data_IF_069260269336
#
_entry.id   IF_069260269336
#
_cell.length_a   1.000
_cell.length_b   1.000
_cell.length_c   1.000
_cell.angle_alpha   90.00
_cell.angle_beta   90.00
_cell.angle_gamma   90.00
#
_symmetry.space_group_name_H-M   'P 1'
#
loop_
_entity.id
_entity.type
_entity.pdbx_description
1 polymer ?
#
# COMPACT_ATOMS: atom_id res chain seq x y z
N UNK A 1 44.71 -19.26 -10.33
CA UNK A 1 43.68 -18.23 -10.73
C UNK A 1 42.42 -18.08 -10.00
N UNK A 2 43.12 -17.22 -8.78
CA UNK A 2 41.83 -16.82 -7.39
C UNK A 2 41.21 -15.42 -7.36
N UNK A 3 40.81 -14.90 -8.50
CA UNK A 3 41.19 -12.99 -8.36
C UNK A 3 39.69 -13.15 -9.21
N UNK A 4 38.80 -13.63 -8.95
CA UNK A 4 37.07 -13.59 -9.16
C UNK A 4 36.30 -12.89 -8.01
N UNK A 5 36.85 -13.68 -6.99
CA UNK A 5 35.91 -13.54 -5.80
C UNK A 5 35.50 -12.07 -5.57
N UNK A 6 36.63 -11.12 -5.45
CA UNK A 6 36.41 -9.84 -4.67
C UNK A 6 37.07 -8.75 -5.99
N UNK A 7 36.33 -8.63 -7.00
CA UNK A 7 36.87 -7.51 -7.80
C UNK A 7 35.99 -6.35 -7.72
N UNK A 8 36.39 -5.24 -6.56
CA UNK A 8 35.63 -4.16 -6.74
C UNK A 8 35.15 -3.66 -8.56
N UNK A 9 33.97 -3.15 -8.07
CA UNK A 9 33.18 -2.66 -9.55
C UNK A 9 32.92 -3.30 -10.33
N UNK A 10 33.08 -4.59 -10.36
CA UNK A 10 32.51 -5.40 -11.56
C UNK A 10 30.92 -6.06 -10.86
N UNK A 11 30.12 -6.00 -11.57
CA UNK A 11 28.71 -6.71 -11.65
C UNK A 11 28.49 -7.92 -11.29
N UNK A 12 29.09 -8.37 -11.84
CA UNK A 12 29.56 -10.08 -11.67
C UNK A 12 30.12 -11.29 -10.74
N UNK A 13 30.68 -9.93 -9.85
CA UNK A 13 31.85 -10.45 -8.76
C UNK A 13 30.05 -11.49 -7.65
N UNK A 14 30.57 -12.57 -7.20
CA UNK A 14 29.70 -13.12 -6.29
C UNK A 14 29.77 -12.37 -5.30
N UNK A 15 30.24 -11.59 -4.56
CA UNK A 15 30.14 -10.89 -3.97
C UNK A 15 28.90 -9.99 -4.02
N UNK A 16 29.10 -9.16 -5.59
CA UNK A 16 28.25 -8.06 -5.46
C UNK A 16 26.87 -8.72 -6.16
N UNK A 17 26.77 -10.04 -6.57
CA UNK A 17 26.00 -10.96 -6.95
C UNK A 17 25.05 -10.73 -6.18
N UNK A 18 25.74 -11.45 -4.71
CA UNK A 18 25.33 -12.02 -3.73
C UNK A 18 24.47 -10.69 -2.20
N UNK A 19 25.40 -9.71 -2.42
CA UNK A 19 24.65 -8.53 -1.79
C UNK A 19 23.72 -7.93 -2.18
N UNK A 20 23.32 -7.77 -4.20
CA UNK A 20 22.40 -7.56 -4.79
C UNK A 20 21.15 -8.51 -4.67
N UNK A 21 21.54 -9.79 -4.80
CA UNK A 21 20.33 -11.05 -4.75
C UNK A 21 19.54 -10.94 -2.76
N UNK A 22 20.53 -11.10 -1.76
CA UNK A 22 20.13 -10.81 -0.45
C UNK A 22 19.47 -9.13 -0.01
N UNK A 23 20.20 -8.33 -0.47
CA UNK A 23 19.44 -7.17 -0.40
C UNK A 23 18.18 -6.54 -1.01
N UNK A 24 17.84 -7.04 -2.30
CA UNK A 24 16.92 -7.12 -2.63
C UNK A 24 15.64 -8.13 -2.34
N UNK A 25 16.19 -9.45 -2.03
CA UNK A 25 15.09 -9.98 -1.15
C UNK A 25 15.06 -9.73 0.50
N UNK A 26 16.08 -8.93 1.05
CA UNK A 26 15.67 -8.20 2.52
C UNK A 26 15.18 -6.88 2.14
N UNK A 27 14.78 -6.34 1.49
CA UNK A 27 14.24 -5.44 1.29
C UNK A 27 12.61 -5.66 0.46
N UNK A 28 12.54 -6.43 -0.24
CA UNK A 28 11.71 -6.60 -0.57
C UNK A 28 10.34 -7.93 0.32
N UNK A 29 10.95 -8.36 1.73
CA UNK A 29 10.51 -8.87 2.90
C UNK A 29 10.05 -7.71 3.83
N UNK A 30 11.19 -6.61 3.76
CA UNK A 30 10.38 -5.63 4.29
C UNK A 30 9.50 -4.43 3.87
N UNK A 31 9.52 -4.60 2.52
CA UNK A 31 8.02 -3.92 1.39
C UNK A 31 6.97 -4.90 2.22
N UNK A 32 6.78 -6.15 1.67
CA UNK A 32 6.08 -7.12 2.15
C UNK A 32 5.46 -6.90 3.69
N UNK A 33 6.62 -6.63 4.63
CA UNK A 33 6.13 -6.47 6.09
C UNK A 33 5.09 -4.90 6.10
N UNK A 34 5.82 -4.23 5.45
CA UNK A 34 4.86 -2.91 5.50
C UNK A 34 3.53 -2.86 4.96
N UNK A 35 3.52 -3.87 3.73
CA UNK A 35 2.47 -3.90 2.70
C UNK A 35 1.18 -4.95 4.13
N UNK A 36 1.94 -5.88 5.21
CA UNK A 36 0.97 -6.20 5.59
C UNK A 36 0.51 -5.94 6.75
N UNK A 37 1.41 -4.81 7.25
CA UNK A 37 0.82 -4.01 8.36
C UNK A 37 0.25 -2.63 8.37
N UNK A 38 0.26 -2.02 6.23
CA UNK A 38 -0.42 -0.76 5.90
C UNK A 38 -1.78 -0.75 6.57
N UNK A 39 -1.97 0.70 7.41
CA UNK A 39 -3.60 0.97 7.41
C UNK A 39 -3.43 2.48 7.44
N UNK A 40 -5.00 2.87 7.41
CA UNK A 40 -4.94 4.31 7.10
C UNK A 40 -5.16 4.77 9.04
N UNK A 41 -4.09 5.68 8.98
CA UNK A 41 -4.06 6.13 10.67
C UNK A 41 -4.87 6.91 10.85
N UNK A 42 -5.40 7.41 12.08
CA UNK A 42 -6.25 8.23 12.57
C UNK A 42 -5.56 9.64 12.20
N UNK A 43 -6.85 10.01 11.56
CA UNK A 43 -6.44 11.32 10.81
C UNK A 43 -5.73 11.71 9.87
N UNK A 44 -5.84 10.58 9.04
CA UNK A 44 -4.89 10.50 7.79
C UNK A 44 -6.35 10.19 6.93
N UNK A 45 -5.71 11.34 5.63
CA UNK A 45 -7.02 11.67 4.70
C UNK A 45 -6.62 10.26 4.01
N UNK A 46 -7.91 9.14 2.94
CA UNK A 46 -7.84 8.55 2.22
C UNK A 46 -6.72 8.59 1.19
N UNK A 47 -6.36 9.85 0.37
CA UNK A 47 -5.49 10.15 -0.49
C UNK A 47 -4.18 9.74 0.15
N UNK A 48 -3.72 10.02 0.84
CA UNK A 48 -2.16 9.50 1.32
C UNK A 48 -2.21 8.54 2.20
N UNK A 49 -3.33 8.13 2.42
CA UNK A 49 -3.41 6.13 2.87
C UNK A 49 -2.98 5.28 1.32
N UNK A 50 -3.96 5.74 -0.03
CA UNK A 50 -4.24 5.35 -1.14
C UNK A 50 -2.26 5.42 -1.77
N UNK A 51 -2.42 6.41 -1.71
CA UNK A 51 -0.59 6.87 -2.34
C UNK A 51 0.48 6.30 -1.64
N UNK A 52 0.38 6.06 -0.05
CA UNK A 52 1.55 4.63 0.65
C UNK A 52 1.01 3.28 -0.02
N UNK A 53 0.03 3.18 -0.13
CA UNK A 53 -0.74 1.80 -0.73
C UNK A 53 -0.66 1.59 -1.62
N UNK A 54 -0.41 2.38 -2.99
CA UNK A 54 0.27 2.07 -4.09
C UNK A 54 1.61 2.26 -4.47
N UNK A 55 2.67 2.84 -3.80
CA UNK A 55 3.79 2.38 -3.88
C UNK A 55 4.34 1.90 -3.24
N UNK A 56 4.09 0.47 -2.41
CA UNK A 56 4.03 -0.37 -1.30
C UNK A 56 3.65 -1.54 -2.91
N UNK A 57 2.72 -1.62 -2.97
CA UNK A 57 2.09 -1.96 -3.81
C UNK A 57 2.81 -2.27 -5.55
N UNK A 58 3.54 -1.07 -5.55
CA UNK A 58 4.62 -1.10 -7.02
C UNK A 58 5.78 -1.67 -6.63
N UNK A 59 6.15 -1.56 -5.09
CA UNK A 59 7.79 -2.27 -4.75
C UNK A 59 7.50 -3.77 -4.63
N UNK A 60 6.41 -4.36 -4.24
CA UNK A 60 6.17 -5.70 -3.36
C UNK A 60 6.00 -5.88 -5.02
N UNK A 61 4.95 -5.89 -5.92
CA UNK A 61 4.39 -6.52 -6.87
C UNK A 61 4.97 -5.81 -8.52
N UNK A 62 6.41 -6.17 -8.28
CA UNK A 62 7.13 -5.77 -9.83
C UNK A 62 6.99 -6.70 -10.84
N UNK A 63 6.20 -8.18 -11.03
CA UNK A 63 5.58 -8.52 -12.13
C UNK A 63 4.26 -8.58 -12.11
N UNK A 64 3.75 -7.57 -11.13
CA UNK A 64 1.92 -7.92 -11.74
C UNK A 64 1.09 -9.10 -11.46
N UNK A 65 1.91 -10.37 -10.03
CA UNK A 65 1.35 -11.52 -9.60
C UNK A 65 0.28 -11.52 -8.66
N UNK A 66 -0.07 -10.47 -7.66
CA UNK A 66 -1.20 -10.12 -7.20
C UNK A 66 -2.65 -10.20 -7.74
N UNK A 67 -3.59 -10.87 -7.70
CA UNK A 67 -5.19 -10.75 -7.97
C UNK A 67 -5.53 -9.58 -7.81
N UNK A 68 -6.33 -8.93 -8.79
CA UNK A 68 -7.13 -7.74 -8.32
C UNK A 68 -8.19 -8.01 -6.89
N UNK A 69 -8.61 -9.05 -6.58
CA UNK A 69 -9.46 -9.39 -5.39
C UNK A 69 -8.53 -9.12 -3.98
N UNK A 70 -7.80 -9.68 -4.13
CA UNK A 70 -6.30 -9.58 -2.97
C UNK A 70 -5.96 -7.96 -3.20
N UNK A 71 -5.60 -7.23 -3.71
CA UNK A 71 -5.50 -5.79 -3.79
C UNK A 71 -6.48 -4.81 -3.22
N UNK A 72 -7.91 -5.11 -3.77
CA UNK A 72 -9.01 -4.87 -2.98
C UNK A 72 -9.25 -5.17 -2.06
N UNK A 73 -9.48 -6.45 -1.56
CA UNK A 73 -9.84 -6.13 -0.35
C UNK A 73 -8.25 -5.97 0.43
N UNK A 74 -7.19 -6.25 -0.03
CA UNK A 74 -5.71 -5.46 1.37
C UNK A 74 -6.22 -4.15 1.82
N UNK A 75 -6.36 -2.98 0.38
CA UNK A 75 -6.71 -1.68 0.94
C UNK A 75 -7.81 -1.33 1.55
N UNK A 76 -8.93 -2.74 0.90
CA UNK A 76 -10.55 -1.97 1.97
C UNK A 76 -10.21 -2.55 3.13
N UNK A 77 -9.48 -3.22 3.77
CA UNK A 77 -9.39 -3.84 5.10
C UNK A 77 -8.35 -2.94 5.79
N UNK A 78 -7.47 -2.21 5.21
CA UNK A 78 -6.78 -1.36 5.75
C UNK A 78 -7.56 0.25 6.03
N UNK A 79 -8.39 0.74 5.38
CA UNK A 79 -9.07 1.87 5.75
C UNK A 79 -9.71 1.65 7.14
N UNK A 80 -10.00 3.28 7.36
CA UNK A 80 -10.44 3.63 8.68
C UNK A 80 -12.31 2.45 8.87
N UNK A 81 -12.27 2.10 10.22
CA UNK A 81 -13.65 0.89 10.58
C UNK A 81 -14.91 1.41 9.83
N UNK A 82 -14.95 2.80 9.76
CA UNK A 82 -16.13 3.27 9.46
C UNK A 82 -16.38 3.19 7.72
N UNK A 83 -15.15 3.95 7.19
CA UNK A 83 -14.90 3.58 5.79
C UNK A 83 -14.89 2.58 5.06
N UNK A 84 -14.24 1.36 5.94
CA UNK A 84 -14.42 -0.01 5.83
C UNK A 84 -15.69 -0.31 5.31
N UNK A 85 -16.67 -0.16 6.45
CA UNK A 85 -17.87 -0.63 6.13
C UNK A 85 -18.78 -0.51 5.06
N UNK A 86 -18.69 0.68 4.94
CA UNK A 86 -19.41 1.56 3.57
C UNK A 86 -18.71 1.19 2.12
N UNK A 87 -17.18 0.81 2.16
CA UNK A 87 -16.50 0.37 1.11
C UNK A 87 -16.81 -0.76 0.31
N UNK A 88 -17.20 -1.65 1.66
CA UNK A 88 -17.29 -3.11 1.40
C UNK A 88 -18.70 -3.10 0.60
N UNK A 89 -19.76 -2.32 1.07
CA UNK A 89 -20.94 -2.44 0.40
C UNK A 89 -21.14 -1.76 -0.47
N UNK A 90 -20.08 -1.08 -1.32
CA UNK A 90 -20.09 -1.04 -2.68
C UNK A 90 -19.48 -2.13 -3.59
N UNK A 91 -19.12 -2.86 -2.92
CA UNK A 91 -18.52 -4.03 -3.96
C UNK A 91 -17.43 -3.63 -4.69
N UNK A 92 -16.75 -3.24 -4.63
CA UNK A 92 -15.36 -2.73 -5.60
C UNK A 92 -14.55 -3.80 -6.10
N UNK A 93 -14.52 -3.61 -7.97
CA UNK A 93 -13.66 -4.72 -8.38
C UNK A 93 -12.18 -4.34 -8.67
N UNK A 94 -12.41 -3.27 -8.78
CA UNK A 94 -11.21 -2.32 -9.19
C UNK A 94 -9.89 -1.77 -7.68
N UNK A 95 -8.78 -1.67 -7.19
CA UNK A 95 -8.08 -0.91 -6.32
C UNK A 95 -8.69 0.49 -6.73
N UNK A 96 -8.70 1.49 -7.97
CA UNK A 96 -9.05 2.66 -7.91
C UNK A 96 -10.71 2.99 -8.09
N UNK A 97 -11.84 2.17 -8.28
CA UNK A 97 -12.88 2.16 -7.74
C UNK A 97 -12.83 2.05 -5.79
N UNK A 98 -11.94 1.14 -5.53
CA UNK A 98 -12.23 1.30 -3.90
C UNK A 98 -11.79 2.42 -3.34
N UNK A 99 -10.83 3.25 -4.10
CA UNK A 99 -9.58 4.54 -4.01
C UNK A 99 -10.93 5.86 -3.62
N UNK A 100 -11.72 5.13 -5.06
CA UNK A 100 -12.95 6.63 -5.39
C UNK A 100 -13.64 6.61 -4.45
N UNK A 101 -14.27 5.34 -4.00
CA UNK A 101 -15.43 5.26 -3.30
C UNK A 101 -15.01 5.76 -1.81
N UNK A 102 -13.61 5.24 -1.38
CA UNK A 102 -13.31 5.45 -0.28
C UNK A 102 -13.73 7.43 0.32
N UNK A 103 -12.85 7.75 -0.75
CA UNK A 103 -12.47 9.20 -1.43
C UNK A 103 -14.17 10.50 -1.15
N UNK A 104 -14.83 9.59 -1.86
CA UNK A 104 -16.42 10.36 -2.09
C UNK A 104 -16.70 10.01 -0.49
N UNK A 105 -16.78 8.91 -0.21
CA UNK A 105 -17.32 8.74 1.57
C UNK A 105 -16.68 9.12 2.93
N UNK A 106 -15.60 9.66 2.60
CA UNK A 106 -14.60 10.35 2.91
C UNK A 106 -15.21 11.97 3.07
N UNK A 107 -15.38 12.59 1.79
CA UNK A 107 -15.83 13.67 1.79
C UNK A 107 -17.28 13.79 2.59
N UNK A 108 -18.31 13.30 1.91
CA UNK A 108 -19.17 12.97 2.18
C UNK A 108 -19.41 12.92 4.23
N UNK A 109 -18.60 12.07 4.64
CA UNK A 109 -18.55 12.44 6.28
C UNK A 109 -17.97 13.97 6.48
N UNK A 110 -16.47 14.55 5.95
CA UNK A 110 -16.59 16.14 5.96
C UNK A 110 -17.16 17.18 6.00
N UNK A 111 -18.60 17.12 4.91
CA UNK A 111 -19.50 17.74 4.74
C UNK A 111 -20.65 18.16 6.01
N UNK A 112 -21.20 16.36 6.72
CA UNK A 112 -21.68 16.21 7.27
C UNK A 112 -21.03 16.58 8.96
N UNK A 113 -20.36 17.00 9.14
CA UNK A 113 -19.68 17.39 10.46
C UNK A 113 -19.75 18.57 10.64
N UNK A 114 -19.65 19.68 10.14
CA UNK A 114 -20.01 21.12 10.03
C UNK A 114 -21.42 21.23 10.71
N UNK A 115 -22.45 20.11 9.70
CA UNK A 115 -24.15 20.23 9.99
C UNK A 115 -24.25 20.03 11.55
N UNK A 116 -23.45 19.05 11.98
CA UNK A 116 -23.72 18.48 13.76
C UNK A 116 -23.54 19.57 14.51
N UNK A 117 -22.81 20.17 14.44
CA UNK A 117 -22.37 21.64 15.11
C UNK A 117 -23.01 22.86 15.32
N UNK A 118 -23.97 22.75 14.34
CA UNK A 118 -25.36 23.73 14.33
C UNK A 118 -26.36 23.48 14.71
N UNK A 119 -26.76 22.48 14.87
CA UNK A 119 -27.60 21.76 15.76
C UNK A 119 -28.12 21.83 17.46
N UNK A 120 -26.38 22.22 17.89
CA UNK A 120 -26.69 22.20 19.23
C UNK A 120 -26.62 23.71 20.18
N UNK A 121 -26.89 24.90 19.08
CA UNK A 121 -26.99 26.08 19.37
C UNK A 121 -28.18 26.72 19.17
#
# INVERSE_FOLDING_TARGET
NYQGWHVQGNPNSFVNAFLNYFANATMKNRWMSELEMIKQNPGQSVSDYAQKFKMLMQRVDTTGGFGQHYIVSKFVRGLSPHLMTMVVGHSPQTLDAAITKAKEIETGFTIAQPIQQQQIM
#
